data_IF_752672683417
#
_entry.id   IF_752672683417
#
_cell.length_a   1.000
_cell.length_b   1.000
_cell.length_c   1.000
_cell.angle_alpha   90.00
_cell.angle_beta   90.00
_cell.angle_gamma   90.00
#
_symmetry.space_group_name_H-M   'P 1'
#
loop_
_entity.id
_entity.type
_entity.pdbx_description
1 polymer ?
#
# COMPACT_ATOMS: atom_id res chain seq x y z
N UNK A 1 -23.80 2.29 -4.43
CA UNK A 1 -22.82 2.61 -5.18
C UNK A 1 -22.18 3.30 -5.80
N UNK A 2 -21.24 3.56 -5.31
CA UNK A 2 -20.50 4.72 -5.48
C UNK A 2 -20.11 5.07 -6.61
N UNK A 3 -20.46 6.79 -6.88
CA UNK A 3 -20.21 7.07 -8.47
C UNK A 3 -18.81 7.21 -8.43
N UNK A 4 -17.60 7.64 -7.48
CA UNK A 4 -16.37 7.15 -8.02
C UNK A 4 -15.97 5.78 -8.31
N UNK A 5 -16.22 4.64 -7.67
CA UNK A 5 -16.20 3.69 -8.80
C UNK A 5 -16.23 3.71 -10.08
N UNK A 6 -17.37 3.96 -10.78
CA UNK A 6 -17.79 4.23 -11.91
C UNK A 6 -16.93 5.02 -12.93
N UNK A 7 -16.23 5.53 -12.09
CA UNK A 7 -15.21 6.74 -12.97
C UNK A 7 -14.15 5.78 -13.30
N UNK A 8 -14.05 5.05 -12.76
CA UNK A 8 -12.66 3.85 -12.74
C UNK A 8 -12.79 3.40 -14.26
N UNK A 9 -14.24 2.68 -14.47
CA UNK A 9 -14.54 2.12 -16.21
C UNK A 9 -14.39 2.90 -17.22
N UNK A 10 -14.28 4.34 -16.50
CA UNK A 10 -13.99 5.44 -17.98
C UNK A 10 -12.88 5.92 -17.68
N UNK A 11 -11.45 6.12 -17.30
CA UNK A 11 -9.99 5.74 -17.11
C UNK A 11 -9.54 5.04 -18.57
N UNK A 12 -10.57 5.16 -19.72
CA UNK A 12 -10.76 4.46 -20.71
C UNK A 12 -8.97 4.40 -21.34
N UNK A 13 -8.99 3.41 -21.80
CA UNK A 13 -7.70 3.33 -23.18
C UNK A 13 -6.09 4.10 -23.48
N UNK A 14 -6.59 5.52 -23.72
CA UNK A 14 -5.70 6.31 -23.21
C UNK A 14 -4.30 6.09 -22.61
N UNK A 15 -4.70 5.78 -21.46
CA UNK A 15 -3.47 5.55 -20.07
C UNK A 15 -2.64 4.39 -20.82
N UNK A 16 -3.29 3.17 -20.75
CA UNK A 16 -2.99 1.96 -21.73
C UNK A 16 -1.89 2.27 -23.02
N UNK A 17 -2.30 2.89 -23.53
CA UNK A 17 -2.15 3.06 -25.37
C UNK A 17 -0.45 4.55 -24.70
N UNK A 18 -0.94 5.13 -23.84
CA UNK A 18 0.76 6.26 -23.54
C UNK A 18 1.68 5.19 -22.77
N UNK A 19 1.24 4.46 -22.00
CA UNK A 19 1.97 3.32 -21.04
C UNK A 19 2.90 2.34 -21.94
N UNK A 20 4.48 3.08 -22.23
CA UNK A 20 5.06 1.92 -23.00
C UNK A 20 5.76 0.81 -22.10
N UNK A 21 5.14 0.48 -21.15
CA UNK A 21 5.56 -0.30 -20.06
C UNK A 21 4.19 -1.04 -19.18
N UNK A 22 4.45 -1.83 -18.60
CA UNK A 22 3.25 -1.75 -17.44
C UNK A 22 3.89 -1.61 -15.83
N UNK A 23 4.81 -1.31 -15.60
CA UNK A 23 5.66 -0.51 -14.77
C UNK A 23 4.87 0.93 -15.26
N UNK A 24 5.63 1.61 -16.08
CA UNK A 24 5.15 3.03 -16.31
C UNK A 24 3.62 3.19 -16.02
N UNK A 25 2.46 2.39 -16.44
CA UNK A 25 1.26 2.47 -16.44
C UNK A 25 0.85 2.37 -14.81
N UNK A 26 1.60 1.34 -13.94
CA UNK A 26 1.12 1.55 -13.05
C UNK A 26 1.32 2.57 -12.21
N UNK A 27 2.97 3.36 -12.61
CA UNK A 27 2.89 4.47 -11.29
C UNK A 27 1.99 5.77 -11.99
N UNK A 28 1.90 5.52 -13.29
CA UNK A 28 0.42 6.35 -13.77
C UNK A 28 -1.02 6.48 -13.07
N UNK A 29 -1.35 4.97 -13.15
CA UNK A 29 -2.21 5.05 -12.12
C UNK A 29 -2.14 4.99 -10.80
N UNK A 30 -1.30 5.19 -10.28
CA UNK A 30 -0.60 5.41 -8.59
C UNK A 30 -0.82 7.32 -8.70
N UNK A 31 -0.51 7.86 -9.97
CA UNK A 31 -0.29 8.87 -9.79
C UNK A 31 -1.92 10.02 -10.22
N UNK A 32 -2.38 9.06 -10.87
CA UNK A 32 -3.94 9.54 -11.09
C UNK A 32 -4.63 10.17 -9.87
N UNK A 33 -5.49 11.00 -9.89
CA UNK A 33 -6.35 11.88 -8.57
C UNK A 33 -7.13 10.79 -8.51
N UNK A 34 -7.79 10.38 -9.26
CA UNK A 34 -9.21 9.85 -9.10
C UNK A 34 -8.73 8.38 -8.06
N UNK A 35 -7.84 7.63 -8.77
CA UNK A 35 -7.20 6.68 -7.88
C UNK A 35 -6.99 6.90 -6.36
N UNK A 36 -6.36 8.08 -6.41
CA UNK A 36 -6.28 8.64 -5.00
C UNK A 36 -7.05 8.86 -3.89
N UNK A 37 -8.15 9.58 -4.87
CA UNK A 37 -9.38 9.77 -3.67
C UNK A 37 -9.79 8.20 -3.24
N UNK A 38 -10.01 7.33 -4.09
CA UNK A 38 -10.25 6.22 -3.87
C UNK A 38 -9.69 5.67 -2.58
N UNK A 39 -8.22 5.47 -3.31
CA UNK A 39 -7.55 5.28 -1.72
C UNK A 39 -7.71 5.51 -0.77
N UNK A 40 -7.72 6.75 -0.25
CA UNK A 40 -8.28 8.01 0.59
C UNK A 40 -9.47 7.52 0.85
N UNK A 41 -10.70 7.24 0.11
CA UNK A 41 -12.33 7.32 0.73
C UNK A 41 -11.89 5.66 1.22
N UNK A 42 -11.43 4.53 0.65
CA UNK A 42 -11.04 3.23 0.76
C UNK A 42 -10.40 3.46 2.87
N UNK A 43 -9.04 3.84 2.74
CA UNK A 43 -8.48 4.26 3.85
C UNK A 43 -9.44 4.85 5.06
N UNK A 44 -10.25 5.82 4.62
CA UNK A 44 -10.97 6.20 5.74
C UNK A 44 -12.54 5.19 5.83
N UNK A 45 -12.72 3.98 5.47
CA UNK A 45 -13.77 2.97 5.64
C UNK A 45 -15.04 3.43 4.89
N UNK A 46 -14.75 4.66 4.23
CA UNK A 46 -16.16 4.69 3.22
C UNK A 46 -16.26 3.78 2.05
N UNK A 47 -15.26 3.04 1.79
CA UNK A 47 -15.42 2.29 0.93
C UNK A 47 -15.05 0.73 1.62
N UNK A 48 -15.91 -0.34 0.63
CA UNK A 48 -15.77 -1.53 1.19
C UNK A 48 -14.99 -2.17 0.50
N UNK A 49 -14.28 -3.73 1.19
CA UNK A 49 -14.57 -5.20 0.06
C UNK A 49 -15.17 -5.26 -0.80
N UNK A 50 -16.40 -5.63 -0.60
CA UNK A 50 -17.82 -5.58 -0.93
C UNK A 50 -17.71 -4.99 -2.19
N UNK A 51 -17.87 -3.88 -2.29
CA UNK A 51 -18.01 -2.79 -2.88
C UNK A 51 -17.30 -3.00 -4.21
N UNK A 52 -15.88 -2.71 -3.62
CA UNK A 52 -14.86 -3.04 -4.80
C UNK A 52 -15.63 -4.48 -5.46
N UNK A 53 -15.25 -5.57 -5.21
CA UNK A 53 -15.24 -7.35 -5.38
C UNK A 53 -16.88 -7.05 -6.49
N UNK A 54 -18.00 -6.38 -6.11
CA UNK A 54 -19.24 -6.35 -6.57
C UNK A 54 -18.51 -5.45 -7.90
N UNK A 55 -18.13 -4.59 -7.32
CA UNK A 55 -17.54 -3.72 -9.12
C UNK A 55 -16.85 -4.05 -10.07
N UNK A 56 -15.75 -4.82 -9.60
CA UNK A 56 -14.99 -5.97 -9.97
C UNK A 56 -15.51 -7.01 -11.11
N UNK A 57 -16.42 -7.70 -10.01
CA UNK A 57 -17.88 -8.71 -10.78
C UNK A 57 -18.17 -8.32 -12.08
N UNK A 58 -18.78 -6.87 -11.79
CA UNK A 58 -19.72 -6.16 -13.23
C UNK A 58 -18.91 -6.51 -14.42
N UNK A 59 -17.92 -5.59 -14.57
CA UNK A 59 -16.69 -5.28 -15.20
C UNK A 59 -16.21 -6.49 -15.90
N UNK A 60 -15.59 -7.68 -15.24
CA UNK A 60 -15.95 -8.86 -15.72
C UNK A 60 -17.14 -9.45 -16.82
N UNK A 61 -18.26 -9.52 -16.06
CA UNK A 61 -19.84 -9.81 -16.78
C UNK A 61 -19.49 -8.81 -18.10
N UNK A 62 -19.55 -7.28 -18.03
CA UNK A 62 -19.55 -6.17 -19.38
C UNK A 62 -18.97 -6.83 -20.56
N UNK A 63 -17.12 -6.92 -19.74
CA UNK A 63 -16.17 -7.08 -20.62
C UNK A 63 -15.83 -8.64 -21.34
N UNK A 64 -16.59 -9.45 -21.10
CA UNK A 64 -17.09 -11.19 -21.12
C UNK A 64 -17.49 -11.60 -22.92
N UNK A 65 -18.25 -10.66 -23.29
CA UNK A 65 -19.14 -10.57 -24.63
C UNK A 65 -18.09 -9.99 -25.69
N UNK A 66 -16.85 -9.28 -25.68
CA UNK A 66 -16.05 -8.86 -26.47
C UNK A 66 -14.74 -9.22 -27.04
N UNK A 67 -14.41 -9.41 -27.95
CA UNK A 67 -12.82 -9.94 -28.46
C UNK A 67 -11.76 -9.57 -27.78
N UNK A 68 -11.90 -8.23 -27.26
CA UNK A 68 -10.92 -7.45 -26.39
C UNK A 68 -11.14 -6.99 -25.24
N UNK A 69 -11.45 -7.06 -23.96
CA UNK A 69 -11.56 -6.84 -22.88
C UNK A 69 -11.14 -5.56 -22.61
N UNK A 70 -12.63 -4.48 -22.62
CA UNK A 70 -12.35 -3.46 -22.53
C UNK A 70 -11.75 -2.97 -21.32
N UNK A 71 -12.34 -3.12 -20.03
CA UNK A 71 -11.82 -2.86 -18.96
C UNK A 71 -10.42 -3.02 -17.86
N UNK A 72 -9.55 -3.43 -18.92
CA UNK A 72 -8.82 -3.95 -17.74
C UNK A 72 -7.56 -3.00 -17.18
N UNK A 73 -8.10 -1.62 -18.44
CA UNK A 73 -7.00 -0.69 -17.43
C UNK A 73 -8.22 -0.51 -15.93
N UNK A 74 -9.12 -0.40 -15.65
CA UNK A 74 -9.80 -0.30 -14.39
C UNK A 74 -9.65 -1.12 -13.74
N UNK A 75 -9.53 -2.74 -14.38
CA UNK A 75 -8.95 -3.66 -13.15
C UNK A 75 -7.55 -3.46 -13.01
N UNK A 76 -6.87 -3.27 -14.08
CA UNK A 76 -5.34 -2.80 -13.38
C UNK A 76 -5.34 -1.77 -12.65
N UNK A 77 -6.68 -0.41 -12.56
CA UNK A 77 -6.44 0.53 -11.37
C UNK A 77 -6.86 -0.04 -10.16
N UNK A 78 -7.62 -0.94 -9.87
CA UNK A 78 -8.06 -1.49 -8.86
C UNK A 78 -7.37 -2.63 -8.06
N UNK A 79 -6.08 -3.09 -8.80
CA UNK A 79 -5.53 -3.62 -8.21
C UNK A 79 -3.98 -3.09 -7.68
N UNK A 80 -3.80 -1.33 -8.39
CA UNK A 80 -3.06 -0.41 -7.82
C UNK A 80 -3.63 -0.13 -6.45
N UNK A 81 -4.94 0.42 -6.62
CA UNK A 81 -6.13 0.74 -5.21
C UNK A 81 -5.67 -0.13 -4.27
N UNK A 82 -5.57 -1.20 -4.21
CA UNK A 82 -5.31 -2.22 -3.74
C UNK A 82 -4.01 -2.88 -3.12
N UNK A 83 -2.70 -2.00 -4.12
CA UNK A 83 -1.03 -2.78 -3.79
C UNK A 83 -1.21 -2.52 -2.63
N UNK A 84 -1.40 -1.58 -1.48
CA UNK A 84 -0.69 -1.56 -0.22
C UNK A 84 -1.32 -2.06 0.92
N UNK A 85 -2.72 -2.68 0.72
CA UNK A 85 -3.70 -3.48 1.38
C UNK A 85 -3.38 -4.94 1.56
N UNK A 86 -2.98 -5.52 2.30
CA UNK A 86 -2.88 -7.02 3.39
C UNK A 86 -4.35 -7.17 3.85
N UNK A 87 -5.68 -6.90 2.87
CA UNK A 87 -6.99 -7.71 3.32
C UNK A 87 -6.86 -9.58 2.07
N UNK A 88 -7.80 -10.13 3.02
CA UNK A 88 -7.65 -11.49 2.40
C UNK A 88 -8.40 -11.27 0.73
N UNK A 89 -9.33 -10.50 0.61
CA UNK A 89 -9.49 -10.13 -0.39
C UNK A 89 -8.52 -9.68 -1.59
N UNK A 90 -8.12 -8.46 -1.03
CA UNK A 90 -6.94 -7.63 -1.64
C UNK A 90 -6.02 -8.71 -2.08
N UNK A 91 -5.22 -9.34 -1.05
CA UNK A 91 -4.47 -10.93 -1.66
C UNK A 91 -5.06 -11.75 -2.78
N UNK A 92 -5.82 -12.36 -2.67
CA UNK A 92 -6.67 -13.38 -3.68
C UNK A 92 -6.82 -12.90 -4.63
N UNK A 93 -7.22 -11.31 -5.37
CA UNK A 93 -7.39 -10.81 -6.04
C UNK A 93 -6.48 -10.27 -7.02
N UNK A 94 -5.52 -9.70 -6.62
CA UNK A 94 -4.06 -9.38 -7.25
C UNK A 94 -3.59 -10.75 -7.53
N UNK A 95 -3.38 -12.14 -6.59
CA UNK A 95 -2.88 -13.22 -7.04
C UNK A 95 -4.27 -14.20 -8.21
N UNK A 96 -5.05 -14.07 -8.35
CA UNK A 96 -5.86 -14.44 -9.36
C UNK A 96 -5.96 -13.59 -10.40
N UNK A 97 -5.37 -12.11 -10.70
CA UNK A 97 -5.61 -11.38 -12.04
C UNK A 97 -4.03 -11.86 -12.44
N UNK A 98 -3.02 -11.80 -11.25
CA UNK A 98 -1.72 -12.70 -11.77
C UNK A 98 -1.09 -13.65 -12.37
N UNK A 99 -2.61 -14.40 -12.52
CA UNK A 99 -2.50 -15.61 -12.99
C UNK A 99 -3.26 -15.66 -14.44
N UNK A 100 -4.02 -14.87 -14.52
CA UNK A 100 -5.01 -14.79 -15.40
C UNK A 100 -3.39 -14.76 -16.70
N UNK A 101 -4.51 -16.18 -17.58
CA UNK A 101 -3.41 -16.01 -18.95
C UNK A 101 -3.92 -15.57 -20.49
N UNK A 102 -5.31 -15.09 -19.98
CA UNK A 102 -5.92 -14.46 -21.63
C UNK A 102 -4.94 -13.62 -22.04
N UNK A 103 -5.45 -13.66 -23.39
CA UNK A 103 -4.19 -12.69 -24.36
C UNK A 103 -5.61 -11.43 -24.10
N UNK A 104 -6.54 -11.78 -23.52
CA UNK A 104 -7.76 -10.56 -23.24
C UNK A 104 -7.18 -9.41 -22.14
N UNK A 105 -6.49 -10.01 -21.37
CA UNK A 105 -6.31 -9.38 -20.48
C UNK A 105 -4.67 -9.37 -19.75
N UNK A 106 -4.25 -8.97 -20.91
CA UNK A 106 -2.33 -8.95 -20.78
C UNK A 106 -2.16 -8.20 -19.56
N UNK A 107 -2.81 -6.54 -19.78
CA UNK A 107 -2.18 -5.05 -19.41
C UNK A 107 -2.71 -5.14 -17.72
N UNK A 108 -3.83 -5.94 -17.33
CA UNK A 108 -3.80 -6.09 -15.68
C UNK A 108 -3.20 -7.12 -15.10
N UNK A 109 -3.02 -8.45 -15.76
CA UNK A 109 -2.45 -9.11 -15.24
C UNK A 109 -1.20 -9.02 -15.05
N UNK A 110 -0.25 -7.98 -16.43
CA UNK A 110 0.88 -8.11 -15.88
C UNK A 110 1.11 -6.53 -14.61
N UNK A 111 0.31 -5.93 -14.71
CA UNK A 111 0.59 -4.68 -13.34
C UNK A 111 0.35 -5.85 -12.28
N UNK A 112 -0.61 -6.28 -11.64
CA UNK A 112 -0.35 -7.08 -10.93
C UNK A 112 0.44 -7.87 -10.46
N UNK A 113 1.25 -8.72 -11.25
CA UNK A 113 2.62 -9.32 -11.57
C UNK A 113 3.51 -8.45 -10.61
N UNK A 114 3.70 -7.20 -11.32
CA UNK A 114 4.88 -5.99 -10.67
C UNK A 114 4.24 -5.91 -8.94
N UNK A 115 3.08 -5.87 -9.01
CA UNK A 115 2.60 -5.24 -7.59
C UNK A 115 2.85 -6.36 -6.64
N UNK A 116 3.04 -7.82 -6.83
CA UNK A 116 3.25 -8.84 -6.44
C UNK A 116 5.10 -8.87 -5.90
N UNK A 117 5.70 -8.90 -6.89
CA UNK A 117 6.91 -8.68 -7.05
C UNK A 117 7.54 -7.79 -5.92
N UNK A 118 7.18 -6.53 -5.77
CA UNK A 118 7.03 -5.43 -4.85
C UNK A 118 6.67 -5.45 -4.00
N UNK A 119 5.80 -6.46 -3.23
CA UNK A 119 5.52 -6.78 -2.18
C UNK A 119 6.28 -7.75 -1.33
N UNK A 120 6.79 -8.64 -2.41
CA UNK A 120 7.78 -9.63 -1.86
C UNK A 120 8.72 -9.08 -1.71
N UNK A 121 9.47 -7.96 -2.64
CA UNK A 121 10.46 -7.22 -2.04
C UNK A 121 10.57 -6.39 -1.16
N UNK A 122 9.34 -5.62 -0.76
CA UNK A 122 9.31 -4.57 0.72
C UNK A 122 9.40 -5.93 1.63
N UNK A 123 8.74 -7.45 1.64
CA UNK A 123 8.18 -8.16 3.01
C UNK A 123 9.86 -8.55 3.30
N UNK A 124 10.48 -8.77 2.05
CA UNK A 124 12.04 -8.93 2.13
C UNK A 124 13.15 -8.06 2.61
N UNK A 125 12.95 -6.74 2.52
CA UNK A 125 13.94 -5.83 3.02
C UNK A 125 13.65 -5.59 4.67
N UNK A 126 12.37 -5.73 5.13
CA UNK A 126 12.02 -5.90 6.08
C UNK A 126 12.83 -7.12 7.09
N UNK A 127 13.16 -8.04 6.71
CA UNK A 127 13.94 -9.37 6.79
C UNK A 127 15.36 -8.93 7.11
N UNK A 128 15.77 -8.03 6.12
CA UNK A 128 17.36 -7.76 6.62
C UNK A 128 17.51 -6.16 7.12
N UNK A 129 16.85 -6.25 8.54
CA UNK A 129 17.54 -5.47 9.49
C UNK A 129 19.37 -5.53 9.57
N UNK A 130 20.14 -4.85 9.37
CA UNK A 130 21.85 -5.24 9.47
C UNK A 130 21.41 -5.84 11.29
N UNK A 131 22.24 -6.88 11.65
CA UNK A 131 22.97 -7.38 12.57
C UNK A 131 23.30 -5.88 13.62
N UNK A 132 22.18 -5.40 14.53
CA UNK A 132 22.51 -4.46 15.54
C UNK A 132 23.64 -4.98 15.92
N UNK A 133 25.10 -4.61 15.75
CA UNK A 133 26.08 -5.06 16.91
C UNK A 133 25.94 -4.28 18.04
N UNK A 134 26.27 -5.30 18.74
CA UNK A 134 26.03 -4.68 20.11
C UNK A 134 27.04 -3.45 20.61
N UNK A 135 26.06 -2.71 20.56
CA UNK A 135 26.84 -1.11 21.22
C UNK A 135 27.77 -1.55 22.28
N UNK A 136 28.65 -1.67 22.37
CA UNK A 136 29.92 -1.77 23.24
C UNK A 136 29.89 -0.95 24.17
N UNK A 137 29.13 -0.39 25.08
CA UNK A 137 29.53 0.51 26.46
C UNK A 137 30.74 0.03 26.61
N UNK A 138 31.94 0.94 26.67
CA UNK A 138 33.08 0.90 27.00
C UNK A 138 32.59 1.93 27.79
N UNK A 139 33.02 1.25 29.71
CA UNK A 139 32.54 2.25 30.39
C UNK A 139 33.95 2.68 30.09
N UNK A 140 33.42 4.46 29.85
CA UNK A 140 34.36 5.31 30.16
C UNK A 140 34.63 5.17 31.80
N UNK A 141 36.57 5.05 32.55
CA UNK A 141 36.02 5.03 33.65
C UNK A 141 36.11 6.73 34.44
N UNK A 142 34.99 6.77 35.64
CA UNK A 142 34.77 7.84 35.88
C UNK A 142 35.95 8.55 37.14
N UNK A 143 35.80 9.69 36.20
CA UNK A 143 37.06 10.30 37.56
C UNK A 143 36.65 10.57 39.00
N UNK A 144 37.48 9.91 39.38
CA UNK A 144 37.78 9.58 41.00
C UNK A 144 37.51 10.92 42.15
N UNK A 145 36.48 10.53 42.62
CA UNK A 145 35.61 11.01 43.73
C UNK A 145 37.13 12.13 44.50
N UNK A 146 36.78 13.69 44.63
CA UNK A 146 37.02 14.83 45.26
C UNK A 146 36.28 14.88 46.34
N UNK A 147 36.18 14.51 47.49
CA UNK A 147 35.82 14.71 48.89
C UNK A 147 35.33 16.46 49.61
N UNK A 148 34.38 16.81 49.68
CA UNK A 148 34.00 18.05 50.17
C UNK A 148 32.86 18.07 51.13
N UNK A 149 32.79 17.34 52.59
CA UNK A 149 32.13 17.48 53.28
C UNK A 149 30.92 18.48 53.87
N UNK A 150 29.94 18.48 54.24
CA UNK A 150 28.82 19.18 53.95
C UNK A 150 28.01 20.83 55.21
N UNK A 151 26.94 21.21 54.97
CA UNK A 151 26.13 22.03 55.33
C UNK A 151 24.82 22.10 54.84
N UNK A 152 24.01 21.69 55.70
CA UNK A 152 23.19 22.19 56.13
C UNK A 152 21.72 22.84 56.03
N UNK A 153 20.52 22.30 56.12
CA UNK A 153 19.47 22.87 55.60
C UNK A 153 18.60 23.50 54.80
N UNK A 154 17.74 22.86 53.73
CA UNK A 154 16.52 23.18 54.12
C UNK A 154 15.20 22.42 53.88
N UNK A 155 14.21 22.53 54.70
CA UNK A 155 12.48 22.56 54.42
C UNK A 155 11.95 21.92 53.78
N UNK A 156 11.10 20.85 54.10
CA UNK A 156 9.70 20.04 53.60
C UNK A 156 9.23 21.36 53.52
N UNK A 157 8.95 21.10 51.86
CA UNK A 157 7.01 21.88 51.12
C UNK A 157 6.43 20.14 50.68
N UNK A 158 5.10 20.45 51.05
CA UNK A 158 4.11 19.18 51.24
C UNK A 158 3.52 19.89 49.34
N UNK A 159 3.59 19.24 48.63
CA UNK A 159 2.32 19.56 47.69
C UNK A 159 1.04 18.95 47.51
N UNK A 160 -0.32 19.21 48.38
CA UNK A 160 -1.07 18.78 48.14
C UNK A 160 -1.57 18.80 46.74
N UNK A 161 -2.49 17.59 46.56
CA UNK A 161 -3.28 17.25 45.03
C UNK A 161 -4.97 18.02 45.15
N UNK A 162 -4.90 18.79 44.02
CA UNK A 162 -6.40 19.21 44.11
C UNK A 162 -7.09 18.30 42.79
#
# INVERSE_FOLDING_TARGET
>A
MSRSLEQLASIDFELAMVASTPRALREMLRRNTTIRELKHSYDAGFLSDVEIQRFVHRLIEQGSCEPRFPHQTALAAVAVLLADRYSSFAEEYIRDLSRVRSGRMIVAARVARIILTERERTKNSFRVFPQVQPITFTCLPLPSSGAGRPDETNDYCDLKVA
#
